data_IF_626877063823
#
_entry.id   IF_626877063823
#
_cell.length_a   1.000
_cell.length_b   1.000
_cell.length_c   1.000
_cell.angle_alpha   90.00
_cell.angle_beta   90.00
_cell.angle_gamma   90.00
#
_symmetry.space_group_name_H-M   'P 1'
#
loop_
_entity.id
_entity.type
_entity.pdbx_description
1 polymer ?
#
# COMPACT_ATOMS: atom_id res chain seq x y z
N UNK A 1 22.00 -0.42 2.18
CA UNK A 1 21.75 0.66 1.37
C UNK A 1 20.39 1.04 1.37
N UNK A 2 19.73 1.82 1.97
CA UNK A 2 18.43 2.02 1.69
C UNK A 2 18.17 2.76 0.16
N UNK A 3 17.70 2.09 -0.48
CA UNK A 3 17.43 2.54 -2.20
C UNK A 3 15.79 3.48 -1.62
N UNK A 4 16.62 5.02 -2.58
CA UNK A 4 15.48 5.65 -2.77
C UNK A 4 13.97 5.36 -2.97
N UNK A 5 13.00 4.68 -2.50
CA UNK A 5 11.76 4.29 -2.86
C UNK A 5 10.82 5.02 -3.67
N UNK A 6 11.22 6.29 -3.43
CA UNK A 6 10.56 7.97 -3.75
C UNK A 6 11.04 9.10 -4.73
N UNK A 7 10.40 9.11 -5.57
CA UNK A 7 10.96 10.34 -6.48
C UNK A 7 10.46 11.61 -6.95
N UNK A 8 10.60 12.71 -6.82
CA UNK A 8 9.41 14.07 -6.89
C UNK A 8 9.89 13.95 -8.50
N UNK A 9 8.40 14.04 -9.03
CA UNK A 9 8.26 13.79 -10.51
C UNK A 9 8.72 14.95 -11.23
N UNK A 10 9.56 16.20 -10.74
CA UNK A 10 10.55 16.87 -11.21
C UNK A 10 11.69 16.99 -10.92
N UNK A 11 12.29 15.41 -10.38
CA UNK A 11 13.46 15.13 -10.60
C UNK A 11 13.66 13.77 -11.33
N UNK A 12 12.40 13.27 -12.48
CA UNK A 12 12.10 12.20 -13.24
C UNK A 12 12.52 12.52 -14.33
N UNK A 13 13.67 11.75 -15.17
CA UNK A 13 14.28 11.11 -16.27
C UNK A 13 13.15 10.44 -17.10
N UNK A 14 13.52 10.09 -18.38
CA UNK A 14 12.99 8.94 -19.41
C UNK A 14 13.64 7.88 -18.94
N UNK A 15 14.76 7.85 -18.76
CA UNK A 15 15.76 6.56 -18.37
C UNK A 15 14.52 5.81 -16.87
N UNK A 16 14.02 6.74 -16.04
CA UNK A 16 13.25 6.21 -15.06
C UNK A 16 12.00 5.47 -15.17
N UNK A 17 11.45 5.09 -16.93
CA UNK A 17 10.07 4.61 -16.76
C UNK A 17 10.50 3.13 -16.68
N UNK A 18 11.55 2.16 -16.28
CA UNK A 18 11.40 0.92 -15.92
C UNK A 18 11.64 1.25 -14.49
N UNK A 19 11.51 2.31 -13.87
CA UNK A 19 11.73 2.25 -12.25
C UNK A 19 10.97 2.69 -11.32
N UNK A 20 10.14 3.71 -12.21
CA UNK A 20 8.53 4.41 -11.58
C UNK A 20 7.37 4.48 -12.81
N UNK A 21 7.97 3.98 -14.01
CA UNK A 21 6.17 3.97 -14.72
C UNK A 21 6.73 4.91 -16.25
N UNK A 22 5.97 4.89 -17.35
CA UNK A 22 5.69 5.72 -18.28
C UNK A 22 4.64 6.84 -17.99
N UNK A 23 3.85 6.79 -16.79
CA UNK A 23 3.13 7.93 -16.44
C UNK A 23 3.89 9.20 -15.40
N UNK A 24 4.68 8.33 -14.58
CA UNK A 24 5.56 9.03 -13.93
C UNK A 24 6.58 10.01 -14.70
N UNK A 25 7.65 9.41 -15.38
CA UNK A 25 8.29 9.88 -16.52
C UNK A 25 7.64 11.00 -16.93
N UNK A 26 6.41 10.22 -17.73
CA UNK A 26 5.44 11.58 -18.77
C UNK A 26 5.36 13.09 -17.82
N UNK A 27 5.06 12.69 -16.73
CA UNK A 27 4.36 14.32 -15.96
C UNK A 27 6.08 14.71 -15.21
N UNK A 28 6.74 14.13 -15.19
CA UNK A 28 8.35 14.73 -14.92
C UNK A 28 8.35 15.73 -15.97
N UNK A 29 8.55 14.88 -17.02
CA UNK A 29 8.57 15.49 -18.43
C UNK A 29 7.85 17.24 -18.81
N UNK A 30 6.68 16.78 -18.76
CA UNK A 30 5.38 18.37 -18.88
C UNK A 30 6.12 19.47 -17.23
N UNK A 31 6.47 18.67 -16.23
CA UNK A 31 7.36 19.58 -15.37
C UNK A 31 8.08 20.16 -15.46
N UNK A 32 9.48 19.80 -16.14
CA UNK A 32 10.29 20.11 -16.83
C UNK A 32 10.47 21.19 -18.15
N UNK A 33 9.18 21.35 -18.84
CA UNK A 33 8.70 22.00 -19.61
C UNK A 33 7.94 22.96 -19.62
N UNK A 34 7.67 23.47 -17.85
CA UNK A 34 7.34 24.51 -17.39
C UNK A 34 5.72 24.42 -17.60
N UNK A 35 4.74 22.93 -18.14
CA UNK A 35 3.51 23.05 -17.79
C UNK A 35 3.09 22.87 -16.44
N UNK A 36 2.05 23.32 -16.40
CA UNK A 36 1.18 23.44 -15.08
C UNK A 36 0.77 21.70 -14.72
N UNK A 37 1.36 21.16 -14.31
CA UNK A 37 1.69 20.16 -13.52
C UNK A 37 1.48 19.97 -12.11
N UNK A 38 0.46 19.82 -11.25
CA UNK A 38 0.56 19.15 -9.47
C UNK A 38 1.99 18.98 -9.31
N UNK A 39 2.53 19.42 -8.46
CA UNK A 39 3.74 19.25 -7.61
C UNK A 39 3.32 17.81 -7.28
N UNK A 40 4.04 16.64 -7.52
CA UNK A 40 4.22 15.31 -6.77
C UNK A 40 5.06 14.51 -6.22
N UNK A 41 5.38 13.25 -6.64
CA UNK A 41 6.06 12.15 -5.93
C UNK A 41 5.60 11.06 -6.98
N UNK A 42 6.60 9.72 -7.37
CA UNK A 42 5.97 8.86 -7.84
C UNK A 42 6.96 7.36 -6.78
N UNK A 43 6.42 6.43 -6.24
CA UNK A 43 7.09 5.67 -5.81
C UNK A 43 7.84 4.67 -6.71
N UNK A 44 8.87 3.81 -6.12
CA UNK A 44 9.46 3.35 -7.36
C UNK A 44 8.52 1.52 -7.51
N UNK A 45 8.16 0.75 -8.73
CA UNK A 45 7.24 -0.43 -8.90
C UNK A 45 8.28 -1.50 -7.90
N UNK A 46 9.31 -1.34 -7.52
CA UNK A 46 9.94 -2.53 -6.67
C UNK A 46 8.94 -2.66 -5.14
N UNK A 47 8.60 -0.93 -5.25
CA UNK A 47 8.22 -1.26 -3.41
C UNK A 47 6.46 -1.92 -3.35
N UNK A 48 6.34 -1.89 -4.65
CA UNK A 48 4.66 -3.30 -5.03
C UNK A 48 5.17 -4.29 -4.43
N UNK A 49 5.88 -5.00 -5.14
CA UNK A 49 6.74 -6.66 -4.68
C UNK A 49 7.07 -6.56 -3.50
N UNK A 50 7.53 -5.47 -2.76
CA UNK A 50 7.92 -5.62 -1.41
C UNK A 50 6.82 -4.97 -0.68
N UNK A 51 5.92 -4.80 -1.10
CA UNK A 51 4.50 -4.37 0.05
C UNK A 51 3.95 -6.02 0.02
N UNK A 52 4.01 -6.18 -1.20
CA UNK A 52 3.14 -8.12 -1.79
C UNK A 52 3.96 -8.84 -0.47
N UNK A 53 5.08 -8.73 -0.93
CA UNK A 53 6.24 -10.13 -0.11
C UNK A 53 5.75 -9.60 1.14
N UNK A 54 6.11 -8.66 2.16
CA UNK A 54 5.84 -8.26 3.73
C UNK A 54 4.48 -9.03 3.63
N UNK A 55 3.68 -8.71 3.33
CA UNK A 55 2.10 -9.48 3.61
C UNK A 55 1.53 -10.65 2.98
N UNK A 56 2.98 -11.54 2.83
CA UNK A 56 2.61 -12.90 1.91
C UNK A 56 1.61 -12.83 0.72
N UNK A 57 1.36 -11.71 0.23
CA UNK A 57 -0.08 -11.50 -0.51
C UNK A 57 0.20 -11.51 -2.54
N UNK A 58 1.65 -12.30 -2.93
CA UNK A 58 2.34 -12.56 -4.06
C UNK A 58 1.66 -14.01 -4.44
N UNK A 59 1.27 -14.66 -3.59
CA UNK A 59 0.85 -16.11 -4.04
C UNK A 59 -0.95 -16.10 -4.23
N UNK A 60 -1.17 -15.53 -3.06
CA UNK A 60 -2.98 -15.70 -3.11
C UNK A 60 -3.14 -14.56 -4.28
N UNK A 61 -2.72 -13.23 -4.87
CA UNK A 61 -3.46 -12.61 -5.50
C UNK A 61 -3.09 -13.29 -6.84
N UNK A 62 -1.73 -13.68 -7.42
CA UNK A 62 -1.52 -14.72 -8.10
C UNK A 62 -2.39 -16.01 -8.52
N UNK A 63 -3.03 -16.75 -7.47
CA UNK A 63 -3.94 -17.44 -7.38
C UNK A 63 -5.55 -17.17 -7.75
N UNK A 64 -5.95 -16.14 -7.26
CA UNK A 64 -7.05 -15.79 -7.90
C UNK A 64 -7.18 -14.88 -9.00
N UNK A 65 -5.87 -13.98 -9.75
CA UNK A 65 -5.82 -13.97 -10.89
C UNK A 65 -5.98 -14.90 -12.05
N UNK A 66 -5.38 -16.13 -11.36
CA UNK A 66 -5.07 -17.40 -12.47
C UNK A 66 -6.33 -18.04 -12.51
N UNK A 67 -7.88 -17.97 -11.34
CA UNK A 67 -9.15 -18.24 -11.64
C UNK A 67 -9.93 -17.93 -12.63
N UNK A 68 -9.83 -16.42 -12.40
CA UNK A 68 -10.35 -15.36 -13.23
C UNK A 68 -9.92 -15.51 -14.93
N UNK A 69 -11.63 -15.32 -15.56
CA UNK A 69 -11.39 -15.34 -16.69
C UNK A 69 -12.28 -14.13 -16.92
N UNK A 70 -11.09 -12.80 -17.36
CA UNK A 70 -11.11 -11.69 -18.12
C UNK A 70 -11.80 -11.19 -18.78
N UNK A 71 -12.34 -12.09 -19.98
CA UNK A 71 -13.54 -11.81 -20.88
C UNK A 71 -14.83 -12.05 -19.75
N UNK A 72 -15.15 -12.74 -18.93
CA UNK A 72 -16.40 -12.93 -17.80
C UNK A 72 -16.32 -11.59 -16.76
N UNK A 73 -16.47 -10.18 -17.32
CA UNK A 73 -16.97 -9.35 -16.61
C UNK A 73 -17.57 -9.50 -15.35
N UNK A 74 -18.57 -10.34 -15.42
CA UNK A 74 -19.54 -10.66 -14.42
C UNK A 74 -18.82 -11.21 -13.33
N UNK A 75 -18.09 -12.37 -13.54
CA UNK A 75 -17.39 -13.48 -12.61
C UNK A 75 -16.25 -12.62 -12.06
N UNK A 76 -15.44 -11.66 -12.40
CA UNK A 76 -14.49 -10.92 -12.26
C UNK A 76 -15.13 -9.47 -11.68
N UNK A 77 -16.09 -9.05 -11.13
CA UNK A 77 -16.57 -8.23 -10.58
C UNK A 77 -17.24 -8.50 -8.97
N UNK A 78 -17.73 -9.81 -9.26
CA UNK A 78 -18.26 -10.73 -7.98
C UNK A 78 -17.49 -10.97 -7.17
N UNK A 79 -15.99 -11.77 -7.82
CA UNK A 79 -14.38 -12.06 -7.15
C UNK A 79 -14.04 -10.33 -6.27
N UNK A 80 -14.37 -9.48 -6.92
CA UNK A 80 -13.78 -8.06 -6.44
C UNK A 80 -14.53 -7.43 -5.79
N UNK A 81 -15.86 -7.89 -4.79
CA UNK A 81 -16.63 -7.82 -4.07
C UNK A 81 -16.51 -8.21 -3.12
N UNK A 82 -16.43 -9.86 -3.39
CA UNK A 82 -16.14 -10.90 -1.92
C UNK A 82 -14.61 -10.50 -1.18
N UNK A 83 -13.45 -10.20 -2.20
CA UNK A 83 -12.43 -9.43 -1.40
C UNK A 83 -12.51 -8.36 -0.60
N UNK A 84 -13.01 -7.43 -1.33
CA UNK A 84 -13.52 -6.25 -0.79
C UNK A 84 -14.39 -6.51 0.83
N UNK A 85 -15.22 -7.56 0.90
CA UNK A 85 -15.82 -7.23 1.83
C UNK A 85 -15.06 -8.47 2.68
N UNK A 86 -14.03 -9.35 2.86
CA UNK A 86 -13.88 -9.90 3.76
C UNK A 86 -12.33 -8.66 4.13
N UNK A 87 -11.72 -8.20 3.57
CA UNK A 87 -11.23 -7.02 3.73
C UNK A 87 -11.44 -6.20 4.72
N UNK A 88 -12.60 -5.71 4.29
CA UNK A 88 -13.33 -4.61 5.42
C UNK A 88 -13.60 -5.39 6.54
N UNK A 89 -14.31 -6.64 6.64
CA UNK A 89 -14.48 -7.44 7.78
C UNK A 89 -13.27 -7.64 8.92
N UNK A 90 -12.26 -8.00 8.41
CA UNK A 90 -10.44 -8.58 8.95
C UNK A 90 -10.38 -6.96 9.71
N UNK A 91 -10.25 -5.72 9.03
CA UNK A 91 -10.08 -4.58 9.58
C UNK A 91 -11.12 -4.06 10.74
N UNK A 92 -12.26 -4.35 10.48
CA UNK A 92 -13.17 -3.96 12.05
C UNK A 92 -12.73 -4.77 13.18
N UNK A 93 -12.87 -6.39 12.80
CA UNK A 93 -12.00 -7.12 13.72
C UNK A 93 -10.76 -6.73 14.70
N UNK A 94 -9.88 -6.65 14.00
CA UNK A 94 -8.68 -6.18 14.20
C UNK A 94 -8.52 -4.86 14.18
N UNK A 95 -9.65 -3.71 14.92
CA UNK A 95 -9.84 -2.49 15.28
C UNK A 95 -10.71 -2.78 16.72
N UNK A 96 -11.68 -3.81 16.44
CA UNK A 96 -12.57 -4.22 18.00
C UNK A 96 -11.34 -4.77 18.84
N UNK A 97 -10.47 -5.90 18.56
CA UNK A 97 -9.64 -6.39 19.17
C UNK A 97 -8.42 -5.23 19.98
N UNK A 98 -8.02 -4.32 19.36
CA UNK A 98 -7.33 -3.16 19.82
C UNK A 98 -7.91 -2.26 20.35
N UNK A 99 -9.18 -2.06 20.37
CA UNK A 99 -10.22 -1.65 21.82
C UNK A 99 -9.87 -2.14 23.06
N UNK A 100 -10.40 -3.44 22.76
CA UNK A 100 -10.17 -4.34 24.47
C UNK A 100 -9.18 -4.75 24.95
N UNK A 101 -7.95 -4.15 23.93
CA UNK A 101 -6.58 -4.63 24.79
C UNK A 101 -6.53 -3.39 25.70
N UNK A 102 -6.43 -2.35 25.17
CA UNK A 102 -6.25 -1.09 25.78
C UNK A 102 -7.24 -0.90 27.03
N UNK A 103 -8.12 -1.28 27.20
CA UNK A 103 -8.79 -1.91 28.51
C UNK A 103 -7.98 -2.55 29.73
N UNK A 104 -6.86 -2.42 30.25
CA UNK A 104 -6.61 -2.84 31.40
C UNK A 104 -6.67 -1.74 32.37
N UNK A 105 -6.67 -1.53 33.52
CA UNK A 105 -6.32 -0.44 34.60
C UNK A 105 -5.01 -0.58 34.99
N UNK A 106 -4.28 0.09 34.77
CA UNK A 106 -2.88 0.04 35.01
C UNK A 106 -3.01 0.10 36.41
N UNK A 107 -2.90 -0.98 37.68
CA UNK A 107 -2.36 -0.75 39.08
C UNK A 107 -1.07 0.28 39.27
N UNK A 108 -1.73 1.29 39.13
CA UNK A 108 -0.88 2.55 40.25
C UNK A 108 -0.66 1.88 41.16
N UNK A 109 0.86 1.20 41.45
CA UNK A 109 0.91 1.07 42.62
C UNK A 109 1.64 2.28 43.70
N UNK A 110 1.56 2.79 44.87
CA UNK A 110 2.04 3.66 44.92
C UNK A 110 3.33 3.53 45.73
N UNK A 111 4.22 4.31 45.71
CA UNK A 111 5.63 4.74 46.26
C UNK A 111 6.09 5.08 47.60
N UNK A 112 6.70 3.67 48.31
CA UNK A 112 6.98 4.82 49.51
C UNK A 112 6.76 4.03 51.05
N UNK A 113 7.06 2.27 51.23
CA UNK A 113 6.83 2.32 52.59
C UNK A 113 8.65 1.72 53.19
N UNK A 114 9.53 2.51 53.00
CA UNK A 114 10.91 1.84 53.37
C UNK A 114 10.94 2.66 55.02
N UNK A 115 11.08 2.10 56.03
CA UNK A 115 11.45 2.26 57.32
C UNK A 115 11.05 4.33 58.21
#
# INVERSE_FOLDING_TARGET
MAANRVLSLRGMQDRDVGRFGGEAASLGKLLRMEAMVPSSFSTRAEALDECLASSDLHAPVAEIAASLDFEDFAAVDEEQRRHSREARQCRQSKVSERRHSRTMPEQVTPPGARR
#
